data_IF_568944104917
#
_entry.id   IF_568944104917
#
_cell.length_a   1.000
_cell.length_b   1.000
_cell.length_c   1.000
_cell.angle_alpha   90.00
_cell.angle_beta   90.00
_cell.angle_gamma   90.00
#
_symmetry.space_group_name_H-M   'P 1'
#
loop_
_entity.id
_entity.type
_entity.pdbx_description
1 polymer ?
#
# COMPACT_ATOMS: atom_id res chain seq x y z
N UNK A 1 -22.89 -0.21 -15.34
CA UNK A 1 -21.86 1.02 -15.26
C UNK A 1 -22.40 1.96 -14.11
N UNK A 2 -21.49 2.53 -13.14
CA UNK A 2 -22.03 3.50 -12.14
C UNK A 2 -22.49 4.73 -13.20
N UNK A 3 -23.89 5.37 -13.08
CA UNK A 3 -24.14 7.03 -14.04
C UNK A 3 -23.72 7.94 -12.73
N UNK A 4 -24.05 9.19 -13.73
CA UNK A 4 -23.01 10.48 -13.02
C UNK A 4 -23.97 10.57 -12.15
N UNK A 5 -25.42 10.54 -11.86
CA UNK A 5 -26.24 10.42 -10.59
C UNK A 5 -25.87 9.26 -9.11
N UNK A 6 -25.48 8.58 -9.19
CA UNK A 6 -24.46 7.68 -8.44
C UNK A 6 -23.19 7.83 -7.65
N UNK A 7 -22.81 8.34 -8.90
CA UNK A 7 -20.98 8.74 -8.45
C UNK A 7 -21.33 9.97 -7.51
N UNK A 8 -22.26 11.44 -7.77
CA UNK A 8 -22.10 12.40 -7.09
C UNK A 8 -22.80 12.06 -5.92
N UNK A 9 -23.83 11.17 -5.56
CA UNK A 9 -24.50 10.63 -4.57
C UNK A 9 -23.43 10.11 -3.66
N UNK A 10 -22.78 9.27 -4.25
CA UNK A 10 -21.32 8.43 -3.57
C UNK A 10 -20.26 9.78 -2.71
N UNK A 11 -19.99 10.94 -3.46
CA UNK A 11 -19.29 11.93 -3.02
C UNK A 11 -20.23 12.82 -2.21
N UNK A 12 -21.27 12.84 -2.23
CA UNK A 12 -21.73 14.21 -1.64
C UNK A 12 -21.95 13.27 0.09
N UNK A 13 -22.28 11.95 0.19
CA UNK A 13 -22.05 11.12 1.54
C UNK A 13 -20.71 11.79 2.51
N UNK A 14 -19.52 12.39 1.93
CA UNK A 14 -18.39 12.67 2.94
C UNK A 14 -17.74 13.76 2.46
N UNK A 15 -17.95 14.64 1.54
CA UNK A 15 -17.73 15.97 0.44
C UNK A 15 -18.87 16.89 0.77
N UNK A 16 -19.11 17.22 1.61
CA UNK A 16 -20.20 18.94 1.74
C UNK A 16 -19.53 20.09 0.93
N UNK A 17 -18.38 19.97 0.47
CA UNK A 17 -18.06 21.22 -0.61
C UNK A 17 -18.28 20.86 -2.19
N UNK A 18 -18.57 19.33 -2.49
CA UNK A 18 -18.84 18.88 -3.45
C UNK A 18 -19.45 19.74 -4.48
N UNK A 19 -19.29 19.95 -5.72
CA UNK A 19 -19.94 21.35 -6.92
C UNK A 19 -20.31 19.78 -7.83
N UNK A 20 -21.90 19.49 -7.45
CA UNK A 20 -22.16 18.51 -8.44
C UNK A 20 -22.10 18.73 -10.23
N UNK A 21 -22.51 19.77 -10.03
CA UNK A 21 -22.52 20.38 -11.49
C UNK A 21 -21.28 20.64 -12.76
N UNK A 22 -20.12 20.50 -11.63
CA UNK A 22 -18.59 20.53 -12.04
C UNK A 22 -18.26 18.86 -12.17
N UNK A 23 -18.88 17.80 -11.81
CA UNK A 23 -18.69 16.51 -11.36
C UNK A 23 -19.43 15.98 -12.36
N UNK A 24 -20.82 16.62 -13.04
CA UNK A 24 -21.54 15.91 -13.91
C UNK A 24 -20.79 16.23 -15.25
N UNK A 25 -20.38 17.31 -14.99
CA UNK A 25 -19.63 17.97 -16.35
C UNK A 25 -18.71 17.32 -16.38
N UNK A 26 -17.71 17.01 -15.95
CA UNK A 26 -16.38 15.82 -16.21
C UNK A 26 -17.21 14.61 -16.50
N UNK A 27 -18.15 13.85 -16.20
CA UNK A 27 -18.59 13.16 -16.33
C UNK A 27 -18.94 12.56 -17.82
N UNK A 28 -20.01 13.95 -18.19
CA UNK A 28 -20.43 14.00 -19.44
C UNK A 28 -19.04 14.35 -20.58
N UNK A 29 -18.27 15.04 -20.36
CA UNK A 29 -17.00 15.47 -20.75
C UNK A 29 -15.96 13.89 -21.28
N UNK A 30 -16.15 13.04 -20.42
CA UNK A 30 -14.97 12.17 -20.74
C UNK A 30 -16.08 11.02 -21.72
N UNK A 31 -17.20 11.09 -21.23
CA UNK A 31 -18.29 9.95 -21.98
C UNK A 31 -18.44 10.33 -23.68
N UNK A 32 -18.20 11.98 -23.50
CA UNK A 32 -18.38 12.11 -24.88
C UNK A 32 -16.87 11.99 -25.77
N UNK A 33 -15.47 12.68 -24.75
CA UNK A 33 -14.55 12.20 -25.69
C UNK A 33 -14.11 11.03 -25.97
N UNK A 34 -14.64 9.80 -25.34
CA UNK A 34 -14.19 8.39 -25.52
C UNK A 34 -15.17 7.63 -26.29
N UNK A 35 -16.38 8.52 -26.90
CA UNK A 35 -17.84 8.10 -27.54
C UNK A 35 -17.19 6.89 -28.29
N UNK A 36 -16.44 7.35 -29.74
CA UNK A 36 -15.93 6.30 -30.51
C UNK A 36 -14.95 5.04 -30.19
N UNK A 37 -14.81 5.13 -29.18
CA UNK A 37 -13.33 4.07 -28.52
C UNK A 37 -14.25 2.88 -27.95
N UNK A 38 -13.25 1.48 -28.26
CA UNK A 38 -13.99 0.44 -27.09
C UNK A 38 -12.74 -0.19 -26.39
N UNK A 39 -12.89 -0.70 -24.81
CA UNK A 39 -11.56 -1.81 -24.87
C UNK A 39 -11.35 -2.89 -25.70
N UNK A 40 -10.46 -3.84 -25.20
CA UNK A 40 -9.83 -4.82 -25.62
C UNK A 40 -11.28 -5.75 -24.94
N UNK A 41 -12.32 -5.89 -24.24
CA UNK A 41 -13.15 -5.76 -24.00
C UNK A 41 -14.76 -6.14 -24.63
N UNK A 42 -14.46 -5.07 -25.87
CA UNK A 42 -15.62 -4.85 -26.19
C UNK A 42 -16.75 -3.49 -25.85
N UNK A 43 -16.26 -3.37 -24.77
CA UNK A 43 -17.26 -2.13 -23.77
C UNK A 43 -16.64 -0.70 -24.40
N UNK A 44 -17.12 0.16 -24.27
CA UNK A 44 -17.28 1.13 -24.54
C UNK A 44 -15.75 2.21 -23.50
N UNK A 45 -15.17 2.74 -24.10
CA UNK A 45 -13.74 3.00 -23.23
C UNK A 45 -14.70 3.89 -21.95
N UNK A 46 -15.49 4.96 -22.17
CA UNK A 46 -15.79 6.10 -21.16
C UNK A 46 -15.87 4.05 -19.59
N UNK A 47 -15.88 3.22 -19.67
CA UNK A 47 -16.55 2.79 -18.46
C UNK A 47 -15.16 2.88 -17.73
N UNK A 48 -13.57 2.56 -18.59
CA UNK A 48 -12.62 2.96 -17.35
C UNK A 48 -12.53 3.77 -16.80
N UNK A 49 -12.62 5.28 -17.11
CA UNK A 49 -12.38 6.25 -16.51
C UNK A 49 -13.51 6.75 -15.11
N UNK A 50 -14.49 6.16 -15.78
CA UNK A 50 -16.15 5.94 -14.72
C UNK A 50 -15.49 5.53 -13.49
N UNK A 51 -15.07 3.86 -13.93
CA UNK A 51 -14.57 2.95 -12.58
C UNK A 51 -13.47 3.44 -11.92
N UNK A 52 -12.12 4.30 -12.61
CA UNK A 52 -11.26 4.71 -12.10
C UNK A 52 -12.06 6.00 -10.86
N UNK A 53 -12.58 6.55 -11.43
CA UNK A 53 -13.44 7.48 -10.58
C UNK A 53 -14.26 6.95 -9.40
N UNK A 54 -14.61 6.04 -9.40
CA UNK A 54 -15.24 5.34 -8.39
C UNK A 54 -14.76 4.57 -7.11
N UNK A 55 -13.30 4.34 -7.80
CA UNK A 55 -12.39 3.75 -7.20
C UNK A 55 -11.66 4.43 -6.13
N UNK A 56 -11.58 6.20 -6.78
CA UNK A 56 -10.98 7.15 -5.62
C UNK A 56 -12.26 7.57 -5.07
N UNK A 57 -13.76 7.36 -5.51
CA UNK A 57 -14.60 7.79 -4.57
C UNK A 57 -14.52 6.92 -3.12
N UNK A 58 -14.61 5.64 -3.60
CA UNK A 58 -14.07 4.57 -2.24
C UNK A 58 -13.12 5.36 -1.68
N UNK A 59 -12.16 5.77 -2.13
CA UNK A 59 -10.64 6.43 -1.09
C UNK A 59 -11.39 7.67 -0.43
N UNK A 60 -12.73 8.06 -0.89
CA UNK A 60 -13.31 9.38 -0.40
C UNK A 60 -12.37 10.33 -0.60
N UNK A 61 -11.33 10.54 -1.53
CA UNK A 61 -10.88 11.82 -2.22
C UNK A 61 -11.54 12.80 -2.39
N UNK A 62 -11.16 13.84 -2.91
CA UNK A 62 -11.10 15.48 -3.28
C UNK A 62 -11.91 15.58 -4.57
N UNK A 63 -12.80 16.82 -4.37
CA UNK A 63 -13.17 16.51 -5.89
C UNK A 63 -12.53 16.77 -7.03
N UNK A 64 -11.49 17.11 -7.34
CA UNK A 64 -10.43 17.11 -7.99
C UNK A 64 -9.93 16.08 -8.32
N UNK A 65 -9.62 15.50 -7.58
CA UNK A 65 -8.86 13.91 -7.56
C UNK A 65 -10.16 13.04 -8.53
N UNK A 66 -11.06 12.99 -8.01
CA UNK A 66 -11.81 12.49 -8.85
C UNK A 66 -12.26 12.73 -10.09
N UNK A 67 -12.91 13.95 -10.92
CA UNK A 67 -12.57 14.83 -11.83
C UNK A 67 -11.47 14.57 -12.41
N UNK A 68 -10.27 14.49 -11.70
CA UNK A 68 -8.83 13.81 -13.06
C UNK A 68 -8.97 12.50 -13.07
N UNK A 69 -9.66 11.54 -12.16
CA UNK A 69 -10.02 10.38 -12.24
C UNK A 69 -10.60 9.90 -13.87
N UNK A 70 -11.92 11.13 -13.95
CA UNK A 70 -12.55 10.94 -14.78
C UNK A 70 -12.09 11.15 -16.15
N UNK A 71 -10.87 12.02 -16.14
CA UNK A 71 -10.17 13.13 -17.47
C UNK A 71 -9.08 12.57 -17.72
N UNK A 72 -8.25 11.59 -16.54
CA UNK A 72 -6.85 10.92 -16.67
C UNK A 72 -6.73 10.69 -18.35
N UNK A 73 -7.23 9.73 -19.09
CA UNK A 73 -6.58 9.72 -20.63
C UNK A 73 -7.22 10.64 -21.57
N UNK A 74 -7.80 11.75 -20.91
CA UNK A 74 -8.48 12.18 -22.06
C UNK A 74 -7.61 13.32 -23.30
N UNK A 75 -6.76 13.45 -22.64
CA UNK A 75 -5.72 14.32 -22.86
C UNK A 75 -4.71 13.26 -24.08
N UNK A 76 -4.12 11.98 -23.44
CA UNK A 76 -3.65 10.98 -24.41
C UNK A 76 -4.18 10.41 -25.39
N UNK A 77 -5.48 10.08 -25.57
CA UNK A 77 -6.27 9.42 -26.36
C UNK A 77 -6.84 10.06 -27.10
N UNK A 78 -7.48 11.49 -26.87
CA UNK A 78 -8.64 12.21 -27.17
C UNK A 78 -8.17 13.63 -28.11
N UNK A 79 -9.05 14.59 -28.18
CA UNK A 79 -8.69 15.72 -28.97
C UNK A 79 -8.42 16.98 -27.49
N UNK A 80 -8.82 15.85 -26.36
CA UNK A 80 -8.69 17.05 -25.88
C UNK A 80 -7.36 17.75 -25.29
N UNK A 81 -7.04 18.99 -24.61
CA UNK A 81 -5.76 19.86 -24.91
C UNK A 81 -5.58 20.05 -23.35
N UNK A 82 -4.55 20.14 -22.73
CA UNK A 82 -4.01 20.79 -21.18
C UNK A 82 -5.00 22.28 -21.13
N UNK A 83 -5.10 23.26 -22.36
CA UNK A 83 -5.80 24.29 -22.03
C UNK A 83 -7.47 24.31 -21.95
N UNK A 84 -7.73 23.35 -22.79
CA UNK A 84 -9.44 22.90 -22.77
C UNK A 84 -9.46 21.95 -21.24
N UNK A 85 -8.59 21.02 -21.07
CA UNK A 85 -9.30 20.95 -19.16
C UNK A 85 -9.08 22.07 -18.17
N UNK A 86 -8.24 22.93 -18.33
CA UNK A 86 -7.63 24.46 -18.34
C UNK A 86 -8.83 25.08 -17.80
N UNK A 87 -9.57 25.21 -19.08
CA UNK A 87 -10.90 26.55 -19.31
C UNK A 87 -11.98 25.77 -18.68
N UNK A 88 -12.41 24.75 -19.36
CA UNK A 88 -12.99 23.58 -18.83
C UNK A 88 -13.11 23.37 -17.10
N UNK A 89 -12.61 22.88 -16.58
CA UNK A 89 -12.71 22.21 -14.63
C UNK A 89 -11.34 23.11 -13.82
N UNK A 90 -10.62 23.58 -14.25
CA UNK A 90 -9.72 24.32 -13.83
C UNK A 90 -7.98 24.18 -13.62
N UNK A 91 -7.27 25.03 -13.45
CA UNK A 91 -5.60 24.81 -13.55
C UNK A 91 -5.39 23.67 -12.55
N UNK A 92 -5.77 23.36 -11.44
CA UNK A 92 -5.50 22.51 -10.45
C UNK A 92 -5.77 20.93 -11.40
N UNK A 93 -7.17 20.90 -12.02
CA UNK A 93 -7.61 19.71 -12.44
C UNK A 93 -6.42 19.35 -13.70
N UNK A 94 -6.24 20.22 -14.32
CA UNK A 94 -5.38 20.53 -15.85
C UNK A 94 -3.74 19.94 -15.42
N UNK A 95 -3.04 20.45 -14.26
CA UNK A 95 -2.04 20.23 -13.74
C UNK A 95 -2.38 18.66 -13.39
N UNK A 96 -2.82 18.06 -12.77
CA UNK A 96 -3.44 17.13 -12.41
C UNK A 96 -3.36 15.98 -13.34
N UNK A 97 -4.30 15.94 -14.42
CA UNK A 97 -4.52 15.38 -15.81
C UNK A 97 -3.12 15.13 -16.55
N UNK A 98 -2.66 16.51 -16.74
CA UNK A 98 -1.14 16.59 -17.33
C UNK A 98 -0.14 15.28 -16.46
N UNK A 99 -0.09 15.89 -15.10
CA UNK A 99 0.66 14.57 -14.46
C UNK A 99 0.76 13.65 -14.60
N UNK A 100 -0.74 12.69 -14.49
CA UNK A 100 -0.72 11.62 -15.30
C UNK A 100 -0.62 11.39 -16.66
N UNK A 101 -1.13 11.77 -17.48
CA UNK A 101 -0.56 11.46 -18.78
C UNK A 101 0.66 11.46 -19.43
N UNK A 102 1.91 12.75 -18.79
CA UNK A 102 3.03 12.50 -18.51
C UNK A 102 3.60 10.95 -18.40
N UNK A 103 2.88 10.35 -16.92
CA UNK A 103 3.32 8.62 -16.65
C UNK A 103 3.36 7.70 -18.08
N UNK A 104 1.91 7.79 -18.56
CA UNK A 104 1.49 7.26 -19.02
C UNK A 104 2.16 7.01 -20.77
N UNK A 105 2.15 7.81 -21.18
CA UNK A 105 2.90 8.18 -22.70
C UNK A 105 4.22 7.38 -22.69
N UNK A 106 4.99 7.54 -21.29
CA UNK A 106 6.15 6.80 -21.18
C UNK A 106 6.20 5.27 -21.21
N UNK A 107 4.87 5.17 -20.71
CA UNK A 107 4.56 3.32 -20.45
C UNK A 107 4.35 2.69 -21.37
N UNK A 108 4.00 3.49 -22.46
CA UNK A 108 3.59 3.24 -23.89
C UNK A 108 4.76 2.59 -24.98
N UNK A 109 5.88 3.39 -24.71
CA UNK A 109 7.32 3.47 -25.44
C UNK A 109 8.16 2.48 -25.18
N UNK A 110 7.80 1.53 -24.56
CA UNK A 110 9.15 1.12 -23.66
C UNK A 110 9.48 -0.04 -24.89
N UNK A 111 11.23 0.40 -24.82
CA UNK A 111 12.45 -0.91 -25.13
C UNK A 111 12.76 -1.35 -23.67
N UNK A 112 13.75 -2.10 -23.67
CA UNK A 112 14.56 -2.38 -22.16
C UNK A 112 14.89 -1.76 -21.46
N UNK A 113 15.27 -0.32 -21.42
CA UNK A 113 15.83 0.39 -20.68
C UNK A 113 14.74 0.97 -20.03
N UNK A 114 13.92 1.17 -20.25
CA UNK A 114 12.47 2.12 -20.04
C UNK A 114 11.66 1.70 -18.93
N UNK A 115 12.11 0.62 -18.04
CA UNK A 115 11.03 0.32 -16.30
C UNK A 115 11.61 1.35 -15.66
N UNK A 116 12.74 1.73 -15.41
CA UNK A 116 13.52 2.50 -14.66
C UNK A 116 13.28 3.70 -15.09
N UNK A 117 13.12 3.81 -16.14
CA UNK A 117 13.14 6.10 -16.30
C UNK A 117 11.33 6.15 -16.46
N UNK A 118 10.41 4.79 -16.36
CA UNK A 118 9.22 4.94 -16.65
C UNK A 118 8.61 5.19 -14.81
N UNK A 119 9.36 4.11 -14.26
CA UNK A 119 9.63 4.78 -12.57
C UNK A 119 10.26 5.88 -12.00
N UNK A 120 11.25 6.30 -12.91
CA UNK A 120 11.87 7.54 -12.55
C UNK A 120 11.00 8.58 -12.44
N UNK A 121 10.27 8.84 -14.09
CA UNK A 121 8.96 9.81 -13.98
C UNK A 121 8.51 9.54 -13.34
N UNK A 122 7.47 8.25 -12.88
CA UNK A 122 6.51 8.03 -11.87
C UNK A 122 7.07 8.84 -10.45
N UNK A 123 7.94 8.82 -10.31
CA UNK A 123 8.55 9.52 -8.47
C UNK A 123 8.16 10.86 -8.82
N UNK A 124 9.29 11.38 -9.62
CA UNK A 124 9.09 12.90 -10.56
C UNK A 124 7.41 13.26 -10.34
N UNK A 125 6.90 13.13 -10.88
CA UNK A 125 5.58 13.26 -11.50
C UNK A 125 4.89 13.05 -9.82
N UNK A 126 5.12 12.64 -9.22
CA UNK A 126 4.43 12.64 -7.61
C UNK A 126 4.96 13.61 -6.85
N UNK A 127 6.16 13.74 -6.54
CA UNK A 127 7.08 14.61 -6.24
C UNK A 127 5.88 15.90 -6.15
N UNK A 128 5.45 16.08 -7.29
CA UNK A 128 4.83 17.69 -7.67
C UNK A 128 3.55 17.96 -7.26
N UNK A 129 2.95 16.85 -6.89
CA UNK A 129 1.58 16.43 -6.68
C UNK A 129 1.19 14.82 -5.91
N UNK A 130 1.36 14.34 -4.89
CA UNK A 130 0.93 12.97 -4.71
C UNK A 130 -0.47 12.52 -5.13
N UNK A 131 -1.36 13.13 -5.38
CA UNK A 131 -2.89 12.69 -6.18
C UNK A 131 -2.67 12.18 -7.37
N UNK A 132 -1.23 12.62 -8.06
CA UNK A 132 -1.22 12.07 -9.32
C UNK A 132 -1.12 10.54 -9.24
N UNK A 133 0.25 10.01 -8.31
CA UNK A 133 0.55 8.68 -7.95
C UNK A 133 -1.19 7.89 -7.18
N UNK A 134 -1.87 8.67 -6.72
CA UNK A 134 -3.49 7.82 -6.03
C UNK A 134 -4.18 7.54 -7.67
N UNK A 135 -4.43 8.47 -8.35
CA UNK A 135 -5.27 8.06 -9.70
C UNK A 135 -4.13 7.21 -10.46
N UNK A 136 -3.05 7.15 -10.43
CA UNK A 136 -2.14 6.23 -11.60
C UNK A 136 -3.09 4.78 -10.59
N UNK A 137 -2.85 4.72 -9.38
CA UNK A 137 -3.11 3.39 -8.59
C UNK A 137 -4.55 2.92 -8.74
N UNK A 138 -5.53 3.85 -8.49
CA UNK A 138 -7.00 3.51 -9.20
C UNK A 138 -7.12 3.09 -10.88
N UNK A 139 -6.25 3.18 -11.46
CA UNK A 139 -6.00 3.21 -12.85
C UNK A 139 -5.48 1.75 -13.37
N UNK A 140 -4.45 1.47 -12.62
CA UNK A 140 -3.74 -0.02 -12.23
C UNK A 140 -4.75 -0.86 -11.85
N UNK A 141 -5.16 -0.28 -10.50
CA UNK A 141 -6.38 -1.25 -10.24
C UNK A 141 -7.43 -1.71 -11.08
N UNK A 142 -8.01 -0.83 -11.89
CA UNK A 142 -8.64 -0.87 -12.89
C UNK A 142 -8.77 -1.84 -13.49
N UNK A 143 -7.30 -1.72 -14.26
CA UNK A 143 -6.27 -2.69 -15.64
C UNK A 143 -6.07 -3.97 -14.84
N UNK A 144 -5.99 -4.29 -14.12
CA UNK A 144 -5.67 -5.31 -13.13
C UNK A 144 -6.90 -6.11 -13.43
N UNK A 145 -8.01 -5.48 -12.86
CA UNK A 145 -9.38 -5.89 -12.68
C UNK A 145 -10.40 -6.78 -14.08
N UNK A 146 -9.54 -5.69 -14.93
CA UNK A 146 -9.89 -6.07 -16.34
C UNK A 146 -9.26 -6.76 -17.63
N UNK A 147 -7.87 -7.26 -16.70
CA UNK A 147 -6.93 -7.41 -16.96
C UNK A 147 -7.17 -8.94 -17.98
N UNK A 148 -7.88 -9.99 -17.68
CA UNK A 148 -8.20 -10.83 -18.85
C UNK A 148 -9.12 -10.48 -20.16
N UNK A 149 -9.36 -9.51 -20.51
CA UNK A 149 -9.52 -9.19 -21.98
C UNK A 149 -8.98 -8.54 -22.95
N UNK A 150 -7.46 -8.55 -22.22
CA UNK A 150 -6.27 -8.94 -23.53
C UNK A 150 -6.09 -10.26 -23.77
N UNK A 151 -5.96 -10.17 -25.23
CA UNK A 151 -6.00 -11.69 -25.88
C UNK A 151 -4.26 -12.16 -25.09
N UNK A 152 -3.07 -10.98 -25.79
CA UNK A 152 -1.83 -11.58 -25.63
C UNK A 152 -1.29 -11.85 -24.68
N UNK A 153 -1.04 -13.00 -23.96
CA UNK A 153 -0.69 -13.67 -22.88
C UNK A 153 0.94 -12.63 -22.22
N UNK A 154 1.90 -12.21 -22.99
CA UNK A 154 2.64 -11.67 -22.87
C UNK A 154 2.63 -10.38 -22.64
N UNK A 155 1.62 -9.51 -22.77
CA UNK A 155 1.33 -8.32 -22.56
C UNK A 155 0.49 -8.63 -21.17
N UNK A 156 0.27 -9.48 -21.02
CA UNK A 156 -0.50 -9.68 -19.32
C UNK A 156 0.40 -9.55 -18.62
N UNK A 157 1.06 -10.54 -19.14
CA UNK A 157 2.26 -11.46 -17.67
C UNK A 157 3.15 -9.84 -17.14
N UNK A 158 3.51 -9.17 -18.79
CA UNK A 158 4.47 -7.79 -18.31
C UNK A 158 3.62 -6.85 -17.28
N UNK A 159 1.96 -6.93 -18.21
CA UNK A 159 1.65 -5.69 -16.98
C UNK A 159 1.53 -6.57 -15.47
N UNK A 160 1.13 -7.46 -15.25
CA UNK A 160 1.27 -8.05 -13.58
C UNK A 160 2.02 -8.09 -13.48
N UNK A 161 3.49 -8.06 -13.79
CA UNK A 161 4.80 -8.46 -13.32
C UNK A 161 5.32 -6.67 -12.57
N UNK A 162 4.95 -5.87 -13.91
CA UNK A 162 4.97 -4.25 -13.49
C UNK A 162 4.02 -3.68 -11.80
N UNK A 163 3.21 -4.84 -12.13
CA UNK A 163 2.18 -4.11 -11.32
C UNK A 163 2.61 -4.87 -9.62
N UNK A 164 3.21 -5.85 -9.62
CA UNK A 164 3.83 -6.77 -8.61
C UNK A 164 4.88 -5.97 -7.96
N UNK A 165 5.93 -5.59 -8.96
CA UNK A 165 7.21 -4.97 -8.55
C UNK A 165 7.02 -3.36 -8.12
N UNK A 166 6.39 -2.71 -8.76
CA UNK A 166 6.17 -1.40 -8.88
C UNK A 166 4.38 -0.63 -8.48
N UNK A 167 3.33 -1.11 -8.52
CA UNK A 167 2.49 -0.45 -7.90
C UNK A 167 1.54 -0.87 -6.46
N UNK A 168 1.80 -2.56 -6.33
CA UNK A 168 1.57 -2.98 -5.12
C UNK A 168 2.52 -2.30 -4.10
N UNK A 169 4.01 -2.71 -3.90
CA UNK A 169 4.85 -2.09 -3.12
C UNK A 169 4.47 -0.17 -2.80
N UNK A 170 3.76 0.42 -3.89
CA UNK A 170 3.64 2.08 -4.04
C UNK A 170 2.41 2.01 -2.77
N UNK A 171 1.54 1.21 -3.17
CA UNK A 171 -0.07 1.16 -2.40
C UNK A 171 0.32 0.60 -1.35
N UNK A 172 1.30 -0.02 -0.91
CA UNK A 172 1.59 -0.37 0.82
C UNK A 172 2.43 1.05 1.35
N UNK A 173 3.27 1.33 0.80
CA UNK A 173 4.19 2.40 1.40
C UNK A 173 3.28 3.70 1.59
N UNK A 174 1.95 3.62 0.88
CA UNK A 174 1.16 4.71 0.88
C UNK A 174 0.05 4.03 1.88
N UNK A 175 0.33 2.85 2.67
CA UNK A 175 -0.80 2.96 3.46
C UNK A 175 -2.04 2.13 3.15
N UNK A 176 -2.11 1.85 1.77
CA UNK A 176 -3.38 1.06 1.16
C UNK A 176 -3.71 -0.29 0.88
N UNK A 177 -3.54 -1.05 2.27
CA UNK A 177 -3.12 -2.08 2.11
C UNK A 177 -4.60 -3.04 1.34
N UNK A 178 -5.73 -2.42 1.51
CA UNK A 178 -6.67 -3.09 0.46
C UNK A 178 -6.44 -3.65 -0.82
N UNK A 179 -5.91 -1.85 -1.27
CA UNK A 179 -5.35 -1.57 -2.97
C UNK A 179 -3.77 -2.69 -2.97
N UNK A 180 -3.31 -2.78 -2.14
CA UNK A 180 -2.15 -3.44 -2.16
C UNK A 180 -2.62 -5.40 -2.59
N UNK A 181 -3.36 -5.50 -1.15
CA UNK A 181 -3.34 -6.63 -1.22
C UNK A 181 -4.65 -7.53 -2.34
N UNK A 182 -5.38 -6.45 -3.01
CA UNK A 182 -6.04 -6.97 -4.21
C UNK A 182 -5.07 -6.91 -5.26
N UNK A 183 -3.95 -6.00 -5.73
CA UNK A 183 -3.03 -5.68 -7.01
C UNK A 183 -2.20 -7.32 -6.64
N UNK A 184 -1.63 -7.34 -5.66
CA UNK A 184 -0.73 -8.50 -5.46
C UNK A 184 -1.75 -9.78 -5.85
N UNK A 185 -2.80 -10.06 -5.72
CA UNK A 185 -3.79 -11.08 -5.67
C UNK A 185 -3.77 -11.20 -7.55
N UNK A 186 -4.54 -9.84 -7.79
CA UNK A 186 -4.74 -10.46 -9.45
C UNK A 186 -3.79 -10.44 -10.55
N UNK A 187 -2.38 -9.76 -9.67
CA UNK A 187 -1.21 -10.08 -10.46
C UNK A 187 -0.74 -11.74 -10.36
N UNK A 188 -0.99 -11.91 -9.27
CA UNK A 188 -0.50 -13.70 -8.81
C UNK A 188 -2.06 -14.49 -9.49
N UNK A 189 -2.93 -14.31 -10.28
CA UNK A 189 -3.61 -15.01 -10.66
C UNK A 189 -3.07 -14.77 -12.36
N UNK A 190 -2.31 -13.69 -12.89
CA UNK A 190 -1.75 -14.34 -13.87
C UNK A 190 -0.53 -14.97 -14.08
N UNK A 191 0.20 -14.16 -13.41
CA UNK A 191 1.72 -14.83 -13.46
C UNK A 191 1.95 -16.41 -12.48
N UNK A 192 0.76 -16.78 -12.12
CA UNK A 192 0.97 -18.78 -11.02
C UNK A 192 -0.47 -18.60 -10.85
N UNK A 193 -1.40 -19.14 -12.21
CA UNK A 193 -2.59 -19.64 -11.81
C UNK A 193 -2.84 -20.52 -11.10
N UNK A 194 -2.49 -22.01 -11.43
CA UNK A 194 -2.22 -22.87 -10.83
C UNK A 194 -1.92 -22.82 -9.38
N UNK A 195 -0.66 -22.11 -8.73
CA UNK A 195 -1.02 -22.06 -7.19
C UNK A 195 -1.91 -21.70 -6.83
N UNK A 196 -2.73 -20.06 -7.62
CA UNK A 196 -3.68 -19.40 -6.80
C UNK A 196 -4.78 -20.45 -6.58
N UNK A 197 -5.18 -21.07 -7.97
CA UNK A 197 -6.68 -21.94 -8.01
C UNK A 197 -6.30 -22.84 -7.12
N UNK A 198 -5.53 -23.64 -6.48
CA UNK A 198 -5.23 -24.61 -5.38
C UNK A 198 -5.11 -23.96 -4.48
N UNK A 199 -4.50 -23.14 -4.23
CA UNK A 199 -4.98 -22.06 -2.91
C UNK A 199 -6.60 -21.65 -2.26
N UNK A 200 -6.74 -20.97 -3.28
CA UNK A 200 -8.17 -20.75 -3.18
C UNK A 200 -9.61 -21.32 -3.15
N UNK A 201 -9.17 -22.75 -3.90
CA UNK A 201 -9.78 -23.93 -3.66
C UNK A 201 -10.17 -24.79 -2.12
N UNK A 202 -8.57 -24.36 -1.75
CA UNK A 202 -8.55 -24.53 -0.41
C UNK A 202 -8.88 -24.27 0.74
N UNK A 203 -8.84 -22.55 0.35
CA UNK A 203 -9.38 -22.07 1.07
C UNK A 203 -11.07 -21.71 1.56
N UNK A 204 -11.54 -21.95 0.08
CA UNK A 204 -13.42 -22.01 -0.19
C UNK A 204 -13.31 -23.31 1.00
N UNK A 205 -12.81 -24.49 0.73
CA UNK A 205 -13.38 -25.85 1.72
C UNK A 205 -12.91 -24.99 3.12
N UNK A 206 -12.09 -24.55 3.41
CA UNK A 206 -11.95 -24.08 4.93
C UNK A 206 -13.11 -22.93 5.24
N UNK A 207 -13.55 -22.46 4.54
CA UNK A 207 -14.49 -21.20 4.96
C UNK A 207 -15.95 -22.29 5.06
N UNK A 208 -16.22 -23.25 4.18
CA UNK A 208 -17.36 -23.48 4.01
C UNK A 208 -17.40 -24.93 5.45
N UNK A 209 -16.13 -25.12 5.40
CA UNK A 209 -16.59 -25.58 6.91
C UNK A 209 -16.28 -25.44 8.01
N UNK A 210 -16.17 -23.86 7.91
CA UNK A 210 -15.91 -23.07 9.27
C UNK A 210 -16.35 -22.17 9.76
N UNK A 211 -17.62 -21.66 8.53
CA UNK A 211 -19.06 -20.85 9.15
C UNK A 211 -19.12 -20.53 10.10
N UNK A 212 -20.16 -21.44 10.90
CA UNK A 212 -20.24 -21.95 11.99
C UNK A 212 -19.57 -21.62 13.04
N UNK A 213 -17.99 -22.63 13.06
CA UNK A 213 -17.16 -22.33 14.09
C UNK A 213 -17.21 -20.42 14.22
N UNK A 214 -16.97 -19.72 12.92
CA UNK A 214 -16.71 -18.37 12.98
C UNK A 214 -17.41 -17.47 13.31
N UNK A 215 -18.90 -18.01 12.67
CA UNK A 215 -19.89 -17.38 13.55
C UNK A 215 -20.02 -17.61 15.29
N UNK A 216 -19.88 -18.47 15.62
CA UNK A 216 -19.74 -19.23 17.13
C UNK A 216 -18.64 -18.32 17.47
N UNK A 217 -17.37 -17.97 17.39
CA UNK A 217 -16.37 -17.41 17.48
C UNK A 217 -16.55 -16.15 17.67
N UNK A 218 -17.17 -15.26 16.92
CA UNK A 218 -17.93 -13.97 16.25
C UNK A 218 -18.55 -13.89 17.75
N UNK A 219 -19.65 -14.18 17.84
CA UNK A 219 -20.42 -14.05 19.00
C UNK A 219 -20.16 -14.26 20.45
N UNK A 220 -19.32 -14.85 20.53
CA UNK A 220 -18.31 -15.57 21.90
C UNK A 220 -17.25 -14.43 22.30
N UNK A 221 -16.60 -14.36 21.41
CA UNK A 221 -16.04 -12.82 21.51
C UNK A 221 -17.16 -11.48 21.63
N UNK A 222 -17.96 -10.93 21.04
CA UNK A 222 -18.79 -10.41 21.34
C UNK A 222 -19.06 -10.21 22.58
N UNK A 223 -19.83 -10.91 22.89
CA UNK A 223 -20.48 -11.74 24.44
C UNK A 223 -19.66 -11.05 25.13
N UNK A 224 -18.53 -11.56 25.27
CA UNK A 224 -16.69 -11.09 26.19
C UNK A 224 -16.89 -10.02 26.21
N UNK A 225 -16.72 -9.19 25.38
CA UNK A 225 -16.50 -7.80 25.33
C UNK A 225 -17.41 -7.06 25.57
N UNK A 226 -18.85 -7.38 25.62
CA UNK A 226 -20.45 -6.36 26.18
C UNK A 226 -20.39 -6.62 27.53
N UNK A 227 -19.99 -7.85 28.08
CA UNK A 227 -20.36 -8.36 29.46
C UNK A 227 -19.23 -7.10 30.38
N UNK A 228 -18.02 -6.96 29.78
CA UNK A 228 -17.29 -5.47 30.30
C UNK A 228 -17.64 -4.25 29.65
N UNK A 229 -18.54 -4.27 28.96
CA UNK A 229 -18.74 -2.84 28.51
C UNK A 229 -17.93 -2.15 27.98
N UNK A 230 -17.67 -2.84 26.75
CA UNK A 230 -16.61 -2.41 25.73
C UNK A 230 -17.98 -2.77 24.58
N UNK A 231 -18.08 -1.52 23.44
CA UNK A 231 -19.11 -1.42 22.26
C UNK A 231 -17.53 -1.84 21.74
N UNK A 232 -17.97 -3.04 20.42
CA UNK A 232 -17.12 -3.58 19.39
C UNK A 232 -17.74 -3.86 18.34
N UNK A 233 -16.99 -3.64 16.52
CA UNK A 233 -17.48 -4.47 15.30
C UNK A 233 -16.59 -5.30 15.48
N UNK A 234 -17.16 -6.38 15.18
CA UNK A 234 -16.06 -7.60 14.88
C UNK A 234 -15.92 -7.94 13.33
N UNK A 235 -15.43 -7.87 12.94
CA UNK A 235 -15.48 -8.70 11.04
C UNK A 235 -14.43 -9.52 11.23
N UNK A 236 -14.89 -10.54 10.60
CA UNK A 236 -13.61 -11.42 9.70
C UNK A 236 -12.99 -11.43 9.07
N UNK A 237 -11.46 -11.17 9.19
CA UNK A 237 -10.66 -11.17 8.16
C UNK A 237 -10.27 -12.30 7.06
N UNK A 238 -10.42 -12.65 5.92
CA UNK A 238 -10.11 -13.13 4.88
C UNK A 238 -8.46 -13.09 4.71
N UNK A 239 -7.42 -14.29 4.10
CA UNK A 239 -6.12 -13.75 3.78
C UNK A 239 -6.43 -14.03 2.23
N UNK A 240 -5.59 -13.30 1.11
CA UNK A 240 -5.81 -13.70 -0.22
C UNK A 240 -4.75 -14.70 -0.09
N UNK A 241 -5.00 -15.36 -1.34
CA UNK A 241 -4.38 -16.95 -1.48
C UNK A 241 -2.46 -15.98 -2.26
N UNK A 242 -2.46 -15.04 -2.45
CA UNK A 242 -0.98 -14.59 -2.64
C UNK A 242 -0.46 -14.16 -1.12
N UNK A 243 -1.05 -13.62 -0.40
CA UNK A 243 -0.49 -13.72 1.16
C UNK A 243 -0.43 -14.71 1.81
N UNK A 244 -0.76 -16.15 1.47
CA UNK A 244 -0.58 -17.54 1.90
C UNK A 244 0.37 -18.17 0.86
N UNK A 245 0.49 -18.11 -0.12
CA UNK A 245 1.60 -18.66 -0.95
C UNK A 245 2.80 -17.44 -0.95
N UNK A 246 2.97 -16.40 -0.29
CA UNK A 246 4.37 -15.89 0.34
C UNK A 246 4.40 -16.39 2.08
N UNK A 247 3.61 -16.77 2.64
CA UNK A 247 3.80 -17.38 3.54
C UNK A 247 4.33 -18.90 3.83
N UNK A 248 3.77 -19.36 2.47
CA UNK A 248 4.44 -20.93 2.29
C UNK A 248 6.00 -20.85 1.80
N UNK A 249 6.06 -19.95 0.88
CA UNK A 249 7.83 -19.49 0.33
C UNK A 249 8.48 -19.33 1.26
N UNK A 250 8.25 -18.11 1.94
CA UNK A 250 9.59 -17.57 3.21
C UNK A 250 9.43 -18.68 3.86
N UNK A 251 8.34 -19.78 4.39
CA UNK A 251 8.45 -20.84 5.87
C UNK A 251 8.98 -21.83 5.23
N UNK A 252 8.63 -22.21 3.86
CA UNK A 252 8.98 -23.82 3.45
C UNK A 252 8.28 -24.32 4.23
N UNK A 253 6.90 -24.40 4.64
CA UNK A 253 5.87 -25.07 5.05
C UNK A 253 4.82 -25.37 4.34
N UNK A 254 3.95 -26.74 4.57
CA UNK A 254 3.11 -27.16 3.51
C UNK A 254 1.89 -26.26 3.79
N UNK A 255 1.21 -26.14 2.94
CA UNK A 255 -0.62 -25.29 2.75
C UNK A 255 -1.00 -25.50 4.53
N UNK A 256 -1.08 -27.11 4.53
CA UNK A 256 -2.15 -27.44 5.76
C UNK A 256 -1.60 -27.09 6.36
N UNK A 257 -0.15 -26.92 6.99
CA UNK A 257 0.41 -26.32 8.53
C UNK A 257 0.09 -24.44 8.72
N UNK A 258 -0.18 -24.01 7.54
CA UNK A 258 -1.04 -22.73 7.99
C UNK A 258 -1.88 -22.58 8.79
N UNK A 259 -1.90 -22.79 10.05
CA UNK A 259 -2.69 -22.41 11.35
C UNK A 259 -3.78 -21.35 11.22
N UNK A 260 -2.92 -20.01 10.91
CA UNK A 260 -3.51 -18.78 11.30
C UNK A 260 -4.48 -18.65 9.97
N UNK A 261 -5.48 -19.14 9.20
CA UNK A 261 -6.03 -18.74 8.30
C UNK A 261 -7.74 -17.99 8.87
N UNK A 262 -7.73 -18.28 10.07
CA UNK A 262 -9.18 -17.56 10.49
C UNK A 262 -8.60 -16.33 11.32
N UNK A 263 -8.94 -15.12 10.69
CA UNK A 263 -8.55 -13.98 11.80
C UNK A 263 -10.07 -12.77 11.99
N UNK A 264 -9.73 -12.09 13.02
CA UNK A 264 -10.90 -11.69 13.75
C UNK A 264 -9.96 -9.93 13.63
N UNK A 265 -11.23 -8.98 13.28
CA UNK A 265 -10.79 -7.69 13.17
C UNK A 265 -11.46 -7.10 14.28
N UNK A 266 -11.16 -6.54 15.06
CA UNK A 266 -12.12 -5.83 16.66
C UNK A 266 -11.55 -4.30 16.45
N UNK A 267 -12.82 -3.90 15.98
CA UNK A 267 -13.15 -2.21 15.79
C UNK A 267 -12.94 -1.28 16.70
N UNK A 268 -12.85 -0.76 17.78
CA UNK A 268 -12.72 0.12 18.77
C UNK A 268 -13.52 1.74 18.67
N UNK A 269 -13.71 2.36 19.72
CA UNK A 269 -13.73 3.70 19.82
C UNK A 269 -12.50 4.51 20.23
N UNK A 270 -11.58 4.01 20.55
CA UNK A 270 -10.77 4.40 21.53
C UNK A 270 -9.50 3.65 21.63
N UNK A 271 -8.42 4.47 22.42
CA UNK A 271 -7.02 3.54 22.15
C UNK A 271 -6.92 2.80 23.62
N UNK A 272 -7.55 3.11 24.63
CA UNK A 272 -7.65 2.58 25.90
C UNK A 272 -8.44 1.42 25.84
N UNK A 273 -9.94 1.27 25.43
CA UNK A 273 -10.97 0.18 24.97
C UNK A 273 -10.09 -0.69 24.23
N UNK A 274 -8.82 -0.80 23.06
CA UNK A 274 -7.89 -1.45 22.35
C UNK A 274 -6.90 -2.23 23.78
N UNK A 275 -6.33 -1.38 24.47
CA UNK A 275 -5.47 -2.02 25.55
C UNK A 275 -6.29 -3.03 26.39
N UNK A 276 -7.71 -2.24 27.03
CA UNK A 276 -8.46 -3.59 27.85
C UNK A 276 -8.84 -4.05 27.16
N UNK A 277 -9.54 -4.31 25.66
CA UNK A 277 -9.82 -5.47 24.96
C UNK A 277 -8.76 -6.66 24.80
N UNK A 278 -7.43 -6.25 24.56
CA UNK A 278 -6.20 -7.33 24.51
C UNK A 278 -6.11 -7.99 25.85
N UNK A 279 -6.48 -7.56 27.25
CA UNK A 279 -6.30 -7.99 28.42
C UNK A 279 -7.38 -8.53 28.77
N UNK A 280 -8.59 -8.08 28.65
CA UNK A 280 -9.57 -9.25 28.36
C UNK A 280 -9.62 -10.38 27.48
N UNK A 281 -9.20 -10.17 26.46
CA UNK A 281 -9.01 -11.53 25.47
C UNK A 281 -7.37 -12.64 26.15
N UNK A 282 -6.68 -11.98 26.30
CA UNK A 282 -5.22 -12.46 27.16
C UNK A 282 -5.84 -13.46 28.40
N UNK A 283 -6.46 -12.60 29.23
CA UNK A 283 -7.01 -13.40 30.22
C UNK A 283 -8.19 -14.81 29.49
N UNK A 284 -8.82 -14.52 28.83
CA UNK A 284 -9.63 -16.00 28.55
C UNK A 284 -9.28 -16.61 27.46
N UNK A 285 -8.35 -16.41 26.89
CA UNK A 285 -7.89 -17.28 25.50
C UNK A 285 -6.59 -17.30 26.09
N UNK A 286 -5.45 -18.76 26.30
CA UNK A 286 -4.13 -18.97 26.30
C UNK A 286 -3.71 -18.25 25.00
N UNK A 287 -2.69 -17.27 24.97
CA UNK A 287 -2.09 -16.46 23.84
C UNK A 287 -0.87 -17.34 23.63
N UNK A 288 -0.65 -17.21 21.81
CA UNK A 288 0.79 -17.96 21.50
C UNK A 288 1.84 -16.82 21.41
N UNK A 289 2.95 -17.75 22.66
CA UNK A 289 4.18 -16.58 22.71
C UNK A 289 5.23 -16.41 21.13
N UNK A 290 4.97 -15.31 20.72
CA UNK A 290 5.95 -14.48 19.64
C UNK A 290 4.92 -13.92 18.70
N UNK A 291 3.51 -13.94 19.05
CA UNK A 291 2.55 -13.77 18.08
C UNK A 291 2.01 -12.40 18.06
N UNK A 292 2.79 -11.95 19.62
CA UNK A 292 1.67 -10.50 19.56
C UNK A 292 2.72 -9.10 19.25
N UNK A 293 2.09 -8.35 18.81
CA UNK A 293 3.14 -7.25 18.12
C UNK A 293 2.19 -5.80 18.47
N UNK A 294 2.94 -4.88 19.29
CA UNK A 294 1.99 -3.47 19.53
C UNK A 294 2.63 -2.60 18.58
N UNK A 295 1.55 -2.50 17.51
CA UNK A 295 1.85 -1.12 16.19
C UNK A 295 0.93 0.16 17.00
N UNK A 296 0.13 0.46 17.86
CA UNK A 296 0.08 1.36 18.15
C UNK A 296 1.10 2.01 19.36
N UNK A 297 1.42 1.32 19.82
CA UNK A 297 3.22 2.22 20.49
C UNK A 297 4.13 2.53 19.67
N UNK A 298 4.33 1.57 18.65
CA UNK A 298 5.51 1.32 18.06
C UNK A 298 4.87 1.37 16.41
N UNK A 299 4.45 2.37 15.95
CA UNK A 299 3.53 2.27 14.37
C UNK A 299 4.51 1.77 13.53
N UNK A 300 4.07 1.06 12.32
CA UNK A 300 5.07 0.94 11.21
C UNK A 300 5.18 2.33 10.44
N UNK A 301 6.24 1.93 9.79
CA UNK A 301 7.35 3.50 8.39
C UNK A 301 5.99 4.11 7.75
N UNK A 302 4.76 2.97 7.27
CA UNK A 302 4.11 3.35 6.41
C UNK A 302 2.65 3.94 7.29
N UNK A 303 2.81 4.10 8.53
CA UNK A 303 1.82 4.93 9.59
C UNK A 303 0.90 3.95 9.95
N UNK A 304 1.09 2.67 9.67
CA UNK A 304 -0.45 1.24 10.27
C UNK A 304 -0.17 1.34 11.73
N UNK A 305 -1.29 1.41 12.26
CA UNK A 305 -1.59 1.18 13.76
C UNK A 305 -2.28 -0.19 13.88
N UNK A 306 -1.72 -1.11 14.71
CA UNK A 306 -3.00 -2.20 15.17
C UNK A 306 -2.21 -2.91 16.41
N UNK A 307 -3.48 -3.08 17.16
CA UNK A 307 -2.57 -4.44 18.10
C UNK A 307 -2.43 -6.12 17.35
N UNK A 308 -1.97 -6.39 17.06
CA UNK A 308 -2.35 -8.22 16.84
C UNK A 308 -1.62 -8.77 17.66
N UNK A 309 -2.19 -10.16 17.96
CA UNK A 309 -2.55 -11.00 18.57
C UNK A 309 -2.91 -12.68 18.09
N UNK A 310 -2.24 -13.37 18.98
CA UNK A 310 -2.61 -14.86 18.47
C UNK A 310 -3.34 -15.66 19.47
N UNK A 311 -4.39 -16.28 20.22
CA UNK A 311 -4.67 -17.17 20.80
C UNK A 311 -5.15 -18.03 20.14
N UNK A 312 -5.47 -19.52 21.14
CA UNK A 312 -5.87 -20.31 21.03
C UNK A 312 -7.69 -20.42 21.27
N UNK A 313 -8.50 -20.61 20.72
CA UNK A 313 -9.83 -20.55 20.74
C UNK A 313 -10.30 -21.57 21.71
N UNK A 314 -11.48 -21.39 22.10
CA UNK A 314 -12.69 -22.46 22.82
C UNK A 314 -12.60 -23.68 21.58
N UNK A 315 -12.18 -23.48 19.91
CA UNK A 315 -12.25 -24.92 19.22
C UNK A 315 -11.09 -25.74 19.46
N UNK A 316 -9.95 -25.16 20.08
CA UNK A 316 -8.39 -25.41 20.08
C UNK A 316 -7.76 -25.24 18.76
N UNK A 317 -8.47 -24.27 18.05
CA UNK A 317 -7.67 -24.05 16.97
C UNK A 317 -7.18 -22.06 17.06
N UNK A 318 -5.71 -21.75 16.86
CA UNK A 318 -5.18 -20.48 16.58
C UNK A 318 -6.44 -19.67 15.88
N UNK A 319 -6.22 -18.50 16.48
CA UNK A 319 -7.09 -17.58 16.07
C UNK A 319 -6.18 -15.85 15.95
N UNK A 320 -6.03 -15.81 14.54
CA UNK A 320 -5.42 -14.50 14.85
C UNK A 320 -6.54 -12.94 15.29
N UNK A 321 -6.19 -12.05 16.06
CA UNK A 321 -7.11 -10.65 16.34
C UNK A 321 -6.22 -9.81 16.21
N UNK A 322 -7.04 -9.02 15.31
CA UNK A 322 -5.99 -7.46 14.70
C UNK A 322 -7.19 -6.63 15.49
N UNK A 323 -6.82 -5.86 16.74
CA UNK A 323 -6.93 -4.97 17.81
C UNK A 323 -7.13 -3.45 17.23
N UNK A 324 -7.72 -2.05 16.73
CA UNK A 324 -7.99 -0.94 16.26
C UNK A 324 -8.86 -0.14 16.30
N UNK A 325 -8.80 1.29 16.54
CA UNK A 325 -10.08 2.00 16.26
C UNK A 325 -10.50 2.24 15.09
N UNK A 326 -11.50 2.71 15.10
CA UNK A 326 -12.34 3.63 14.09
C UNK A 326 -11.25 4.29 13.09
N UNK A 327 -10.66 5.04 13.55
CA UNK A 327 -9.43 5.72 12.87
C UNK A 327 -8.23 5.14 12.03
N UNK A 328 -8.16 4.24 12.97
CA UNK A 328 -7.08 3.17 12.46
C UNK A 328 -7.27 2.42 11.43
N UNK A 329 -8.57 1.91 11.84
CA UNK A 329 -9.38 0.98 10.35
C UNK A 329 -9.47 2.03 9.29
N UNK A 330 -9.81 3.00 8.96
CA UNK A 330 -9.97 3.99 7.61
C UNK A 330 -9.05 3.75 7.62
N UNK A 331 -7.48 4.38 8.22
CA UNK A 331 -6.25 4.06 7.56
C UNK A 331 -5.64 3.27 7.28
N UNK A 332 -5.95 2.02 7.70
CA UNK A 332 -5.66 0.70 6.82
C UNK A 332 -6.47 0.32 6.48
N UNK A 333 -7.41 0.75 5.77
CA UNK A 333 -8.51 0.85 4.59
C UNK A 333 -8.09 1.72 3.19
N UNK A 334 -7.90 2.70 3.77
CA UNK A 334 -7.60 4.03 3.09
C UNK A 334 -6.18 4.30 2.89
N UNK A 335 -5.37 4.29 3.37
CA UNK A 335 -3.53 4.88 3.85
C UNK A 335 -4.27 6.31 3.63
N UNK A 336 -3.11 7.37 3.31
CA UNK A 336 -2.94 8.27 2.87
C UNK A 336 -4.11 9.11 2.90
N UNK A 337 -4.83 8.44 1.64
CA UNK A 337 -6.66 8.84 1.20
C UNK A 337 -7.33 9.33 2.49
N UNK A 338 -6.68 8.61 3.99
CA UNK A 338 -8.09 9.05 5.00
C UNK A 338 -7.69 10.70 5.35
N UNK A 339 -6.54 10.98 5.48
CA UNK A 339 -5.82 12.29 6.02
C UNK A 339 -6.83 13.29 4.87
N UNK A 340 -6.97 13.03 3.92
CA UNK A 340 -8.04 14.17 3.09
C UNK A 340 -9.09 14.54 3.21
N UNK A 341 -9.96 13.53 4.14
CA UNK A 341 -11.19 13.81 4.55
C UNK A 341 -11.32 15.05 5.48
N UNK A 342 -9.99 15.24 6.34
CA UNK A 342 -10.11 16.12 7.30
C UNK A 342 -9.69 17.70 6.53
N UNK A 343 -9.35 17.58 5.72
CA UNK A 343 -8.74 19.22 5.45
C UNK A 343 -8.95 19.90 4.41
N UNK A 344 -10.15 20.27 3.99
CA UNK A 344 -11.46 20.83 2.98
C UNK A 344 -10.89 22.37 3.44
N UNK A 345 -9.90 22.96 3.84
CA UNK A 345 -9.96 24.54 4.13
C UNK A 345 -8.67 25.31 3.67
N UNK A 346 -7.52 24.28 3.83
CA UNK A 346 -6.20 24.91 3.46
C UNK A 346 -5.65 24.48 2.65
N UNK A 347 -4.81 25.40 1.93
CA UNK A 347 -4.09 24.98 0.99
C UNK A 347 -3.22 24.39 0.42
N UNK A 348 -3.23 22.92 -0.43
CA UNK A 348 -2.21 21.80 -0.20
C UNK A 348 -0.72 22.02 0.42
N UNK A 349 -0.28 23.60 0.87
CA UNK A 349 1.01 23.64 0.83
C UNK A 349 1.70 23.80 1.92
N UNK A 350 0.31 23.19 3.31
CA UNK A 350 1.36 22.31 4.49
C UNK A 350 0.74 21.17 5.33
N UNK A 351 0.18 20.24 4.03
CA UNK A 351 0.57 18.73 4.49
C UNK A 351 2.36 19.33 5.08
N UNK A 352 2.18 18.63 6.56
CA UNK A 352 3.63 18.26 7.21
C UNK A 352 4.56 16.80 6.21
N UNK A 353 4.97 17.17 5.54
CA UNK A 353 6.12 16.14 4.88
C UNK A 353 6.59 15.55 5.50
N UNK A 354 6.26 15.13 6.83
CA UNK A 354 7.14 13.75 7.50
C UNK A 354 6.57 12.79 7.37
N UNK A 355 5.08 13.01 6.89
CA UNK A 355 4.56 11.30 6.39
C UNK A 355 4.55 11.45 4.80
N UNK A 356 5.76 11.88 4.19
CA UNK A 356 5.95 11.53 2.58
C UNK A 356 7.71 11.55 3.20
N UNK A 357 8.24 11.91 3.94
CA UNK A 357 9.41 12.03 3.97
C UNK A 357 10.44 10.80 2.97
N UNK A 358 9.42 9.49 2.50
CA UNK A 358 10.04 8.49 1.77
C UNK A 358 10.12 9.05 0.73
N UNK A 359 9.08 9.84 -0.09
CA UNK A 359 8.92 10.25 -1.57
C UNK A 359 10.17 11.04 -1.64
N UNK A 360 10.68 11.88 -0.53
CA UNK A 360 11.40 12.72 -0.72
C UNK A 360 12.73 12.13 -1.07
N UNK A 361 13.64 11.11 0.24
CA UNK A 361 14.42 10.32 -0.31
C UNK A 361 14.39 9.65 -1.62
N UNK A 362 13.23 9.50 -2.01
CA UNK A 362 13.58 8.44 -3.13
C UNK A 362 13.56 9.75 -4.20
N UNK A 363 13.03 10.81 -4.21
CA UNK A 363 13.33 11.96 -5.03
C UNK A 363 14.82 12.00 -5.30
N UNK A 364 15.33 12.82 -4.23
CA UNK A 364 16.71 13.18 -4.12
C UNK A 364 17.97 11.86 -4.85
N UNK A 365 17.69 10.28 -4.55
CA UNK A 365 18.02 9.30 -4.51
C UNK A 365 17.71 9.58 -6.66
N UNK A 366 16.87 9.78 -7.10
CA UNK A 366 16.86 9.93 -8.51
C UNK A 366 17.21 10.72 -9.03
N UNK A 367 17.11 12.28 -8.32
CA UNK A 367 18.15 13.29 -8.91
C UNK A 367 19.65 13.15 -9.15
N UNK A 368 20.26 12.70 -7.90
CA UNK A 368 21.43 12.47 -7.59
C UNK A 368 22.41 11.65 -8.31
N UNK A 369 21.15 10.56 -9.41
CA UNK A 369 21.99 9.31 -9.54
C UNK A 369 21.91 9.83 -10.95
N UNK A 370 22.56 9.63 -12.01
CA UNK A 370 22.44 9.85 -13.48
C UNK A 370 22.29 9.06 -14.57
N UNK A 371 22.47 7.75 -13.54
CA UNK A 371 22.13 6.13 -14.23
C UNK A 371 20.47 5.57 -13.63
N UNK A 372 19.46 5.60 -14.42
CA UNK A 372 18.35 5.10 -14.16
C UNK A 372 17.83 3.63 -13.69
N UNK A 373 19.41 2.79 -14.20
CA UNK A 373 18.94 1.19 -13.64
C UNK A 373 19.09 1.38 -12.08
N UNK A 374 20.93 2.12 -11.64
CA UNK A 374 20.94 1.94 -10.65
C UNK A 374 19.85 2.43 -9.29
N UNK A 375 19.27 3.76 -10.08
CA UNK A 375 18.63 4.38 -9.33
C UNK A 375 17.12 3.69 -8.77
N UNK A 376 16.72 2.69 -10.10
CA UNK A 376 15.57 1.60 -10.33
C UNK A 376 15.59 0.99 -8.88
N UNK A 377 16.96 -0.28 -9.44
CA UNK A 377 17.46 -1.10 -8.18
C UNK A 377 17.50 -0.75 -6.73
N UNK A 378 18.09 0.43 -6.63
CA UNK A 378 18.46 1.19 -5.38
C UNK A 378 17.17 1.66 -4.79
N UNK A 379 15.98 1.93 -5.36
CA UNK A 379 14.79 2.85 -5.07
C UNK A 379 13.65 1.19 -4.75
N UNK A 380 13.93 0.49 -5.45
CA UNK A 380 13.19 -1.11 -5.53
C UNK A 380 13.67 -1.59 -4.22
N UNK A 381 15.14 -1.87 -3.87
CA UNK A 381 15.33 -1.72 -2.16
C UNK A 381 14.85 -1.71 -1.73
N UNK A 382 14.60 0.15 -1.81
CA UNK A 382 13.94 1.10 -0.06
C UNK A 382 13.03 0.64 -0.29
N UNK A 383 12.08 0.56 -1.25
CA UNK A 383 10.43 0.01 -1.63
C UNK A 383 10.00 -0.88 -0.36
N UNK A 384 10.61 -2.05 -0.84
CA UNK A 384 10.77 -3.40 -0.32
C UNK A 384 11.08 -3.30 1.23
N UNK A 385 11.97 -2.57 1.81
CA UNK A 385 12.70 -2.43 3.22
C UNK A 385 12.42 -2.20 4.51
N UNK A 386 12.09 -3.05 5.80
CA UNK A 386 11.90 -2.44 6.49
C UNK A 386 13.52 -2.06 7.44
N UNK A 387 13.27 -0.91 7.92
CA UNK A 387 14.56 -0.15 8.24
C UNK A 387 15.24 -0.87 9.64
N UNK A 388 16.39 -0.63 9.41
CA UNK A 388 16.89 -1.30 11.06
C UNK A 388 17.90 0.23 11.15
N UNK A 389 17.69 0.50 12.68
CA UNK A 389 18.29 1.70 13.29
C UNK A 389 19.45 1.25 13.64
N UNK A 390 20.60 1.91 13.63
CA UNK A 390 21.75 1.98 14.15
C UNK A 390 22.07 3.25 14.89
N UNK A 391 22.81 3.16 16.38
CA UNK A 391 23.54 4.29 16.79
C UNK A 391 24.40 4.22 16.95
N UNK A 392 25.88 5.44 16.22
CA UNK A 392 26.38 5.47 16.25
C UNK A 392 27.11 5.84 18.19
N UNK A 393 28.43 5.72 18.71
CA UNK A 393 28.95 5.76 19.80
C UNK A 393 28.63 7.23 19.96
N UNK A 394 28.37 8.64 19.17
CA UNK A 394 28.47 9.26 19.28
C UNK A 394 27.01 9.87 19.53
N UNK A 395 25.65 8.96 19.19
CA UNK A 395 24.40 8.51 19.55
C UNK A 395 23.70 9.25 18.71
N UNK A 396 24.16 9.60 17.07
CA UNK A 396 23.29 9.43 16.49
C UNK A 396 22.87 8.26 15.48
N UNK A 397 21.64 8.41 14.89
CA UNK A 397 21.06 7.45 14.26
C UNK A 397 21.10 7.74 13.02
N UNK A 398 21.83 6.33 12.40
CA UNK A 398 21.78 6.21 11.14
C UNK A 398 20.43 5.18 10.77
N UNK A 399 19.91 5.19 9.82
CA UNK A 399 18.45 4.13 8.70
C UNK A 399 19.22 3.49 8.15
N UNK A 400 19.32 2.50 8.12
CA UNK A 400 19.42 1.18 6.94
C UNK A 400 18.65 0.53 6.45
N UNK A 401 18.87 -0.40 5.17
CA UNK A 401 18.21 -1.01 4.63
C UNK A 401 17.87 -2.44 5.64
N UNK A 402 16.99 -2.82 6.03
CA UNK A 402 16.43 -4.71 6.36
C UNK A 402 17.66 -5.54 6.04
N UNK A 403 18.11 -6.38 6.65
CA UNK A 403 19.20 -6.86 5.97
C UNK A 403 20.95 -5.79 5.76
N UNK A 404 20.69 -4.78 6.21
CA UNK A 404 21.94 -4.05 6.21
C UNK A 404 22.93 -5.14 6.99
N UNK A 405 24.24 -4.64 6.63
CA UNK A 405 25.21 -5.00 7.54
C UNK A 405 26.45 -4.38 8.04
N UNK A 406 27.27 -4.45 8.92
CA UNK A 406 28.26 -3.47 9.64
C UNK A 406 28.87 -2.78 8.19
N UNK A 407 29.19 -2.92 7.15
CA UNK A 407 30.40 -2.46 6.90
C UNK A 407 29.10 -1.16 5.54
N UNK A 408 27.51 -1.55 5.38
CA UNK A 408 26.84 -0.84 4.90
C UNK A 408 26.62 0.26 5.95
N UNK A 409 26.50 0.20 7.45
CA UNK A 409 26.88 0.88 7.96
C UNK A 409 27.92 2.07 8.47
N UNK A 410 29.29 1.42 7.85
CA UNK A 410 30.34 2.09 7.93
C UNK A 410 30.14 3.18 6.67
N UNK A 411 29.71 2.40 5.42
CA UNK A 411 29.73 3.38 4.62
C UNK A 411 28.47 4.54 4.49
N UNK A 412 27.52 4.22 5.20
CA UNK A 412 26.79 5.60 5.37
C UNK A 412 26.82 6.28 6.56
N UNK A 413 28.17 6.25 7.11
CA UNK A 413 28.23 7.08 8.46
C UNK A 413 29.35 7.81 7.54
N UNK A 414 30.39 7.39 6.56
CA UNK A 414 31.61 7.94 5.94
C UNK A 414 31.94 7.33 5.12
N UNK A 415 32.50 7.66 3.52
CA UNK A 415 33.08 6.57 2.64
C UNK A 415 34.76 5.96 2.89
N UNK A 416 35.19 6.88 3.87
CA UNK A 416 36.58 6.71 4.39
C UNK A 416 36.24 5.35 5.74
N UNK A 417 35.24 5.40 6.50
CA UNK A 417 35.51 4.69 8.07
C UNK A 417 34.78 2.92 6.58
N UNK A 418 33.82 3.89 5.72
CA UNK A 418 33.62 1.98 5.05
C UNK A 418 35.33 1.15 4.36
N UNK A 419 35.62 2.28 3.83
CA UNK A 419 36.93 2.19 3.15
C UNK A 419 38.23 1.57 4.17
N UNK A 420 38.32 1.74 5.68
CA UNK A 420 38.76 1.19 6.72
C UNK A 420 38.78 0.91 7.43
N UNK A 421 36.93 -0.03 7.50
CA UNK A 421 36.62 -0.55 8.67
C UNK A 421 37.38 -2.15 8.22
N UNK A 422 37.85 -2.53 9.64
CA UNK A 422 38.71 -3.79 10.01
C UNK A 422 37.69 -4.88 10.74
N UNK A 423 36.64 -4.16 11.46
CA UNK A 423 36.00 -5.10 12.48
C UNK A 423 34.39 -4.09 12.28
N UNK A 424 33.47 -4.88 13.12
CA UNK A 424 32.85 -4.32 13.96
C UNK A 424 32.02 -4.86 15.28
N UNK A 425 31.62 -3.89 15.98
CA UNK A 425 30.76 -4.55 17.32
C UNK A 425 29.64 -3.77 17.51
N UNK A 426 28.76 -5.33 17.45
CA UNK A 426 27.38 -4.80 17.58
C UNK A 426 26.87 -5.46 19.03
N UNK A 427 25.93 -4.21 19.32
CA UNK A 427 25.42 -4.02 20.48
C UNK A 427 26.71 -4.91 22.10
N UNK A 428 27.57 -4.85 21.77
CA UNK A 428 29.41 -5.11 22.43
C UNK A 428 29.39 -6.40 22.43
N UNK A 429 29.21 -7.02 21.24
CA UNK A 429 29.56 -8.20 20.96
C UNK A 429 30.39 -8.38 19.28
N UNK A 430 31.88 -8.40 19.14
CA UNK A 430 32.24 -8.52 17.71
C UNK A 430 31.55 -9.62 17.33
N UNK A 431 31.49 -8.70 15.78
CA UNK A 431 30.90 -9.66 14.67
C UNK A 431 31.57 -8.90 13.19
N UNK A 432 30.98 -10.40 12.59
CA UNK A 432 31.97 -10.16 11.16
C UNK A 432 31.35 -8.82 10.00
N UNK A 433 32.20 -8.04 9.68
CA UNK A 433 31.58 -6.59 9.04
C UNK A 433 30.36 -7.23 7.52
N UNK A 434 30.36 -8.43 7.65
CA UNK A 434 29.45 -8.98 6.65
C UNK A 434 28.14 -9.59 7.24
N UNK A 435 28.17 -9.11 8.66
CA UNK A 435 27.04 -10.34 9.44
C UNK A 435 25.68 -9.23 9.04
N UNK A 436 24.75 -10.11 9.17
CA UNK A 436 23.06 -9.18 8.58
C UNK A 436 22.56 -8.51 10.62
N UNK A 437 22.51 -7.32 10.38
CA UNK A 437 22.02 -6.46 11.24
C UNK A 437 20.14 -6.81 11.48
N UNK A 438 19.70 -7.22 12.69
CA UNK A 438 18.61 -8.19 12.82
C UNK A 438 17.92 -7.55 13.77
N UNK A 439 18.46 -6.39 14.56
CA UNK A 439 17.78 -5.73 15.56
C UNK A 439 17.61 -4.68 14.92
N UNK A 440 16.26 -3.67 14.99
CA UNK A 440 15.84 -2.45 14.65
C UNK A 440 16.47 -1.09 15.69
N UNK A 441 17.11 -1.77 16.81
CA UNK A 441 17.55 -0.46 17.64
C UNK A 441 19.29 -1.72 17.94
N UNK A 442 20.39 -1.11 17.27
CA UNK A 442 21.69 -1.82 17.91
C UNK A 442 23.02 -0.37 17.49
N UNK A 443 23.59 -0.45 18.13
CA UNK A 443 24.79 0.06 19.04
C UNK A 443 25.90 -0.56 18.36
N UNK A 444 26.19 0.64 17.32
CA UNK A 444 28.06 -0.07 16.48
C UNK A 444 29.18 1.19 16.52
N UNK A 445 30.07 -0.11 17.06
CA UNK A 445 31.46 0.67 16.92
C UNK A 445 32.14 0.15 15.70
N UNK A 446 32.55 0.69 15.14
CA UNK A 446 33.61 0.50 13.85
C UNK A 446 35.24 0.65 14.39
N UNK A 447 36.13 -0.07 14.61
CA UNK A 447 37.30 0.12 14.55
C UNK A 447 38.03 0.04 13.23
N UNK A 448 38.67 0.58 12.93
CA UNK A 448 39.28 1.53 11.61
C UNK A 448 40.72 1.15 11.71
N UNK A 449 41.39 0.88 10.53
CA UNK A 449 42.76 0.58 10.31
C UNK A 449 43.70 1.73 10.41
N UNK A 450 42.99 3.12 10.54
CA UNK A 450 43.73 4.76 10.55
C UNK A 450 42.59 5.26 11.78
N UNK A 451 43.70 6.36 12.94
CA UNK A 451 42.96 6.67 13.74
C UNK A 451 42.39 8.01 13.18
N UNK A 452 41.30 8.03 13.45
CA UNK A 452 40.20 9.42 12.78
C UNK A 452 40.26 10.27 14.09
#
# INVERSE_FOLDING_TARGET
MLNSEDLINKVKIYNKFLNPEKLNKAYDFAVKAHSNQKRASGDPYSVHPIEVANILTDLKLDSATITTGLLHDTIEDTYATYETIKGEFGEEVADLVDGVTKISVFENTATTNSKAENFRKLILATSKDIRVLLVKIADRLHNMRTIKAITKEDKRKRIAQETMEIYAPLADRMGMHRIRDELEDLSFEVLNNDARTLIQNRLDEIKSDKKDIFESLSNEINTLLNDNNIQSKIYGRGKTPFSIWRKVQKKRVSLEQITDIIGFRIILKNIDDCYKTLGIIHKEYNCIPGKFKDYISSPKINGYKSIHTAVIGSNKKPIEIQIRTTEMHDFAERGIASHWQYKSSEKFNSLTWKEYDWLKDLVEIIEKNENPEHSYEYTKLQMFQENVFCFTPKGSVIKLPKNATPIDFAYAVHTQVGDTAVGCEVNGNEQALQSVLTVSYTHLTLPTSVPV
#
